data_IF_782312152118
#
_entry.id   IF_782312152118
#
_cell.length_a   1.000
_cell.length_b   1.000
_cell.length_c   1.000
_cell.angle_alpha   90.00
_cell.angle_beta   90.00
_cell.angle_gamma   90.00
#
_symmetry.space_group_name_H-M   'P 1'
#
loop_
_entity.id
_entity.type
_entity.pdbx_description
1 polymer ?
#
# COMPACT_ATOMS: atom_id res chain seq x y z
N UNK A 1 -3.71 19.82 -13.50
CA UNK A 1 -2.45 19.47 -14.14
C UNK A 1 -2.08 17.98 -13.51
N UNK A 2 -3.15 16.98 -12.08
CA UNK A 2 -2.50 16.37 -11.60
C UNK A 2 -4.05 15.12 -11.86
N UNK A 3 -5.24 15.77 -12.61
CA UNK A 3 -6.25 14.72 -12.58
C UNK A 3 -6.44 14.11 -14.35
N UNK A 4 -5.07 14.90 -15.29
CA UNK A 4 -5.62 14.13 -16.53
C UNK A 4 -4.72 12.94 -17.21
N UNK A 5 -4.04 12.06 -16.44
CA UNK A 5 -3.38 11.12 -17.27
C UNK A 5 -3.63 9.71 -16.01
N UNK A 6 -4.59 9.36 -15.28
CA UNK A 6 -4.86 8.17 -14.05
C UNK A 6 -3.70 7.85 -13.88
N UNK A 7 -2.26 8.20 -13.70
CA UNK A 7 -1.53 7.68 -12.83
C UNK A 7 -1.47 8.76 -11.44
N UNK A 8 -2.44 7.76 -10.44
CA UNK A 8 -2.14 8.54 -9.33
C UNK A 8 -0.56 7.97 -8.66
N UNK A 9 -0.04 9.70 -8.34
CA UNK A 9 1.18 9.39 -7.90
C UNK A 9 1.33 8.54 -7.16
N UNK A 10 0.38 7.44 -6.17
CA UNK A 10 0.69 6.82 -4.96
C UNK A 10 1.00 5.57 -5.80
N UNK A 11 0.65 5.02 -7.18
CA UNK A 11 1.20 3.49 -7.41
C UNK A 11 2.31 3.21 -7.98
N UNK A 12 3.36 4.54 -8.40
CA UNK A 12 5.02 4.08 -8.46
C UNK A 12 5.31 3.90 -6.64
N UNK A 13 4.54 4.62 -5.70
CA UNK A 13 6.24 4.41 -4.33
C UNK A 13 5.55 3.37 -3.94
N UNK A 14 3.61 2.70 -4.36
CA UNK A 14 3.85 2.07 -3.62
C UNK A 14 4.32 0.39 -4.62
N UNK A 15 4.55 0.27 -5.39
CA UNK A 15 5.65 -0.19 -5.91
C UNK A 15 6.75 -0.45 -5.24
N UNK A 16 7.50 0.38 -5.40
CA UNK A 16 8.38 0.55 -4.75
C UNK A 16 8.65 -0.19 -3.79
N UNK A 17 7.56 0.81 -2.52
CA UNK A 17 7.90 0.53 -1.36
C UNK A 17 7.17 -1.28 -0.69
N UNK A 18 6.45 -1.81 -1.84
CA UNK A 18 6.14 -3.44 -1.96
C UNK A 18 7.55 -4.19 -2.05
N UNK A 19 8.31 -3.96 -3.16
CA UNK A 19 9.48 -3.74 -3.80
C UNK A 19 10.68 -4.16 -3.08
N UNK A 20 10.84 -3.30 -2.18
CA UNK A 20 11.98 -2.74 -1.08
C UNK A 20 11.44 -3.79 -0.10
N UNK A 21 10.40 -4.09 0.46
CA UNK A 21 9.88 -5.29 1.16
C UNK A 21 9.96 -6.35 1.24
N UNK A 22 10.00 -6.54 -0.39
CA UNK A 22 10.24 -8.13 -1.01
C UNK A 22 11.47 -8.65 -0.60
N UNK A 23 12.53 -7.26 -1.28
CA UNK A 23 14.08 -7.36 -0.92
C UNK A 23 14.63 -7.36 0.29
N UNK A 24 14.17 -7.47 1.64
CA UNK A 24 14.46 -7.16 2.57
C UNK A 24 13.92 -8.61 3.63
N UNK A 25 13.22 -9.51 3.04
CA UNK A 25 12.54 -10.42 3.96
C UNK A 25 11.76 -10.20 4.84
N UNK A 26 10.96 -8.55 4.80
CA UNK A 26 9.93 -8.30 5.14
C UNK A 26 8.41 -8.57 5.05
N UNK A 27 7.87 -9.37 5.73
CA UNK A 27 6.46 -9.93 5.45
C UNK A 27 5.08 -8.84 5.64
N UNK A 28 5.19 -8.20 5.89
CA UNK A 28 4.60 -7.17 6.38
C UNK A 28 4.56 -5.81 6.65
N UNK A 29 3.40 -4.76 6.13
CA UNK A 29 3.25 -3.60 6.00
C UNK A 29 2.12 -2.73 6.69
N UNK A 30 2.19 -1.99 7.32
CA UNK A 30 0.97 -1.19 7.99
C UNK A 30 0.88 -0.11 7.39
N UNK A 31 -0.40 0.36 6.88
CA UNK A 31 -1.07 1.04 6.59
C UNK A 31 -2.21 2.02 6.53
N UNK A 32 -2.86 2.47 6.23
CA UNK A 32 -4.19 2.77 6.26
C UNK A 32 -4.48 2.41 5.04
N UNK A 33 -3.77 2.49 3.36
CA UNK A 33 -4.23 2.42 1.80
C UNK A 33 -4.12 1.37 1.57
N UNK A 34 -4.83 0.54 2.30
CA UNK A 34 -4.55 -1.11 2.42
C UNK A 34 -4.39 -1.51 1.03
N UNK A 35 -5.92 -0.95 0.64
CA UNK A 35 -6.67 -0.87 -1.61
C UNK A 35 -5.37 -0.93 -2.38
N UNK A 36 -4.20 0.10 -2.02
CA UNK A 36 -3.27 0.17 -3.44
C UNK A 36 -2.50 -0.93 -3.09
N UNK A 37 -2.31 -1.82 -2.03
CA UNK A 37 -1.04 -3.50 -1.98
C UNK A 37 -1.72 -4.46 -1.75
N UNK A 38 -2.84 -4.85 -2.16
CA UNK A 38 -3.91 -5.81 -2.57
C UNK A 38 -3.38 -6.57 -3.38
N UNK A 39 -2.59 -5.93 -4.56
CA UNK A 39 -2.19 -6.77 -6.11
C UNK A 39 -0.87 -7.48 -5.38
N UNK A 40 -0.28 -7.25 -4.47
CA UNK A 40 0.90 -8.03 -3.68
C UNK A 40 0.85 -9.10 -3.09
N UNK A 41 0.23 -10.37 -3.46
CA UNK A 41 0.64 -11.65 -2.55
C UNK A 41 1.61 -11.84 -1.49
N UNK A 42 2.32 -11.45 -1.90
CA UNK A 42 3.61 -11.68 -1.12
C UNK A 42 3.82 -10.42 0.27
N UNK A 43 3.31 -10.03 0.45
CA UNK A 43 3.02 -8.85 1.43
C UNK A 43 1.65 -9.17 2.18
N UNK A 44 1.45 -9.55 3.68
CA UNK A 44 0.31 -9.06 4.69
C UNK A 44 0.91 -7.75 4.69
N UNK A 45 -0.80 -7.29 4.71
CA UNK A 45 -1.13 -5.77 4.91
C UNK A 45 -2.48 -5.51 5.91
N UNK A 46 -2.13 -4.84 6.81
CA UNK A 46 -3.03 -4.45 8.04
C UNK A 46 -2.92 -2.89 7.86
N UNK A 47 -4.52 -2.45 8.40
CA UNK A 47 -4.79 -0.55 9.06
C UNK A 47 -4.45 -1.09 10.27
N UNK A 48 -3.17 -0.53 10.94
CA UNK A 48 -2.97 -0.68 12.52
C UNK A 48 -4.15 0.17 13.41
N UNK A 49 -4.60 1.41 12.98
CA UNK A 49 -6.23 1.99 13.21
C UNK A 49 -7.23 1.48 13.06
N UNK A 50 -7.38 0.56 12.47
CA UNK A 50 -9.08 -1.17 12.46
C UNK A 50 -9.53 0.00 11.42
N UNK A 51 -10.81 -0.71 10.95
CA UNK A 51 -11.53 0.08 10.43
C UNK A 51 -12.26 1.38 11.34
N UNK A 52 -11.70 2.27 11.02
CA UNK A 52 -12.05 2.99 11.95
C UNK A 52 -14.25 3.06 12.14
N UNK A 53 -14.45 2.40 13.24
CA UNK A 53 -15.77 2.83 13.65
C UNK A 53 -15.91 4.03 14.10
N UNK A 54 -16.64 5.22 13.34
CA UNK A 54 -16.57 6.72 14.01
C UNK A 54 -17.88 6.25 14.33
N UNK A 55 -18.25 5.32 15.28
CA UNK A 55 -19.66 5.57 16.14
C UNK A 55 -19.16 6.91 17.14
#
# INVERSE_FOLDING_TARGET
LVEEHGIKGAGVFDCVLATTAKENDVEAIYTQNVGDFERFDFLTVENPLGDGNQT
#
